data_IF_090557428696
#
_entry.id   IF_090557428696
#
_cell.length_a   1.000
_cell.length_b   1.000
_cell.length_c   1.000
_cell.angle_alpha   90.00
_cell.angle_beta   90.00
_cell.angle_gamma   90.00
#
_symmetry.space_group_name_H-M   'P 1'
#
loop_
_entity.id
_entity.type
_entity.pdbx_description
1 polymer ?
#
# COMPACT_ATOMS: atom_id res chain seq x y z
N UNK A 1 14.49 4.36 -4.81
CA UNK A 1 13.67 5.23 -3.78
C UNK A 1 13.53 4.44 -2.71
N UNK A 2 13.29 5.53 -1.77
CA UNK A 2 12.64 4.43 -0.44
C UNK A 2 11.81 4.15 -0.55
N UNK A 3 11.49 2.71 0.08
CA UNK A 3 9.96 2.03 -0.04
C UNK A 3 9.30 2.10 1.25
N UNK A 4 8.00 2.53 1.50
CA UNK A 4 7.06 2.01 2.76
C UNK A 4 6.08 1.17 2.99
N UNK A 5 5.86 0.62 3.52
CA UNK A 5 4.64 -0.27 3.86
C UNK A 5 3.55 0.50 3.91
N UNK A 6 2.27 0.47 2.95
CA UNK A 6 1.11 1.30 3.02
C UNK A 6 0.46 0.62 3.43
N UNK A 7 -0.93 0.49 4.17
CA UNK A 7 -2.00 0.33 4.40
C UNK A 7 -3.38 1.33 3.48
N UNK A 8 -4.06 1.16 2.67
CA UNK A 8 -4.81 1.37 1.41
C UNK A 8 -5.97 0.80 1.79
N UNK A 9 -7.11 2.09 1.88
CA UNK A 9 -8.64 1.32 2.10
C UNK A 9 -9.07 2.04 0.96
N UNK A 10 -9.94 1.38 -0.30
CA UNK A 10 -11.05 1.56 -1.06
C UNK A 10 -12.33 1.99 -0.70
N UNK A 11 -13.11 2.47 -1.56
CA UNK A 11 -15.11 2.47 -1.60
C UNK A 11 -15.57 1.28 -2.20
N UNK A 12 -14.33 0.43 -2.58
CA UNK A 12 -15.09 -0.81 -3.78
C UNK A 12 -13.88 -1.70 -3.97
N UNK A 13 -14.30 -2.80 -4.22
CA UNK A 13 -13.49 -3.98 -4.57
C UNK A 13 -13.17 -3.61 -6.52
N UNK A 14 -13.80 -3.15 -7.19
CA UNK A 14 -13.49 -3.17 -8.27
C UNK A 14 -12.21 -1.67 -8.35
N UNK A 15 -12.08 -0.59 -7.71
CA UNK A 15 -11.18 0.39 -7.46
C UNK A 15 -9.60 -0.30 -6.43
N UNK A 16 -9.86 -1.32 -5.72
CA UNK A 16 -8.89 -2.13 -5.48
C UNK A 16 -7.89 -2.81 -6.55
N UNK A 17 -9.05 -3.28 -6.98
CA UNK A 17 -8.45 -4.44 -8.41
C UNK A 17 -7.43 -3.23 -9.41
N UNK A 18 -8.45 -2.55 -9.55
CA UNK A 18 -7.90 -1.33 -10.75
C UNK A 18 -6.24 -0.92 -10.37
N UNK A 19 -6.41 -0.70 -8.90
CA UNK A 19 -4.90 0.03 -8.14
C UNK A 19 -3.82 -1.15 -8.11
N UNK A 20 -4.20 -2.11 -7.67
CA UNK A 20 -4.00 -3.39 -7.35
C UNK A 20 -2.78 -4.29 -9.10
N UNK A 21 -3.68 -3.75 -10.11
CA UNK A 21 -2.66 -4.08 -11.03
C UNK A 21 -2.44 -3.08 -11.94
N UNK A 22 -2.35 -2.23 -11.64
CA UNK A 22 -1.31 -0.98 -12.06
C UNK A 22 -0.06 -0.77 -10.86
N UNK A 23 0.18 -0.96 -9.89
CA UNK A 23 1.10 -1.29 -9.47
C UNK A 23 2.27 -2.14 -9.18
N UNK A 24 3.36 -1.24 -9.34
CA UNK A 24 4.36 -3.06 -9.18
C UNK A 24 5.11 -2.63 -7.85
N UNK A 25 4.96 -3.62 -6.88
CA UNK A 25 4.91 -3.60 -5.56
C UNK A 25 5.89 -5.35 -5.20
N UNK A 26 6.71 -5.13 -4.41
CA UNK A 26 7.70 -6.09 -4.34
C UNK A 26 6.38 -7.17 -3.39
N UNK A 27 6.07 -6.82 -2.51
CA UNK A 27 5.08 -7.27 -1.66
C UNK A 27 3.57 -6.59 -1.79
N UNK A 28 2.64 -7.29 -1.29
CA UNK A 28 1.20 -6.96 -1.45
C UNK A 28 0.10 -7.68 -1.14
N UNK A 29 -0.84 -7.41 0.41
CA UNK A 29 -1.37 -8.39 0.52
C UNK A 29 -2.79 -7.62 0.55
N UNK A 30 -4.24 -8.39 -0.08
CA UNK A 30 -4.97 -7.82 -0.09
C UNK A 30 -6.14 -8.71 0.88
N UNK A 31 -7.00 -7.45 1.67
CA UNK A 31 -8.34 -7.76 2.17
C UNK A 31 -9.26 -7.28 1.49
N UNK A 32 -10.34 -8.59 1.08
CA UNK A 32 -11.66 -8.23 0.39
C UNK A 32 -12.85 -8.31 1.06
N UNK A 33 -12.64 -8.23 2.74
CA UNK A 33 -13.80 -7.80 3.50
C UNK A 33 -13.80 -6.49 3.93
N UNK A 34 -12.72 -6.24 3.97
CA UNK A 34 -12.75 -4.98 4.19
C UNK A 34 -12.06 -3.74 3.11
N UNK A 35 -12.23 -3.89 1.82
CA UNK A 35 -11.52 -3.48 0.85
C UNK A 35 -10.18 -2.91 1.45
N UNK A 36 -9.11 -3.40 1.73
CA UNK A 36 -7.86 -2.56 2.36
C UNK A 36 -6.91 -3.68 1.48
N UNK A 37 -5.63 -2.80 1.16
CA UNK A 37 -4.56 -3.21 0.66
C UNK A 37 -3.31 -2.85 1.73
N UNK A 38 -2.61 -3.81 1.18
CA UNK A 38 -1.23 -3.56 2.46
C UNK A 38 -0.08 -3.74 1.11
N UNK A 39 0.48 -2.78 0.78
CA UNK A 39 1.72 -2.69 -0.16
C UNK A 39 2.90 -1.93 0.48
N UNK A 40 4.05 -2.63 -0.29
CA UNK A 40 5.28 -1.91 -0.13
C UNK A 40 5.32 -0.83 -1.47
N UNK A 41 5.15 0.51 -1.52
CA UNK A 41 4.93 1.47 -2.13
C UNK A 41 6.38 2.54 -1.93
N UNK A 42 6.32 3.11 -3.25
CA UNK A 42 7.57 4.35 -2.94
C UNK A 42 6.33 5.61 -3.26
N UNK A 43 6.80 6.69 -3.14
CA UNK A 43 6.07 8.23 -3.24
C UNK A 43 5.11 8.02 -4.02
N UNK A 44 6.02 7.86 -5.41
CA UNK A 44 5.62 7.85 -6.62
C UNK A 44 4.63 7.02 -6.92
N UNK A 45 4.15 5.49 -5.81
CA UNK A 45 2.77 4.74 -6.35
C UNK A 45 2.48 5.11 -5.63
N UNK A 46 2.11 5.78 -4.60
CA UNK A 46 0.93 6.74 -3.65
C UNK A 46 0.46 7.44 -4.15
N UNK A 47 1.40 8.44 -5.18
CA UNK A 47 0.47 9.58 -5.91
C UNK A 47 -0.45 8.99 -6.67
N UNK A 48 -0.29 8.08 -7.14
CA UNK A 48 -1.44 7.29 -7.80
C UNK A 48 -2.80 6.86 -7.23
N UNK A 49 -2.30 6.65 -5.71
CA UNK A 49 -3.54 6.23 -4.96
C UNK A 49 -4.84 7.07 -5.39
N UNK A 50 -4.51 8.77 -5.41
CA UNK A 50 -5.75 9.41 -5.59
C UNK A 50 -6.35 9.10 -6.64
N UNK A 51 -5.88 9.27 -7.80
CA UNK A 51 -6.57 8.23 -8.97
C UNK A 51 -7.55 7.23 -8.71
N UNK A 52 -7.32 6.66 -8.30
CA UNK A 52 -8.07 5.27 -7.71
C UNK A 52 -9.14 5.67 -6.64
N UNK A 53 -9.37 7.08 -5.96
CA UNK A 53 -10.14 7.05 -4.44
C UNK A 53 -9.52 6.24 -3.38
N UNK A 54 -8.15 5.68 -3.47
CA UNK A 54 -7.79 5.14 -2.40
C UNK A 54 -8.02 6.12 -1.09
N UNK A 55 -8.09 5.75 -0.14
CA UNK A 55 -7.27 6.33 1.61
C UNK A 55 -6.28 5.58 1.89
N UNK A 56 -5.17 6.24 2.09
CA UNK A 56 -4.35 5.97 3.14
C UNK A 56 -4.64 5.45 4.51
N UNK A 57 -4.55 4.90 4.97
CA UNK A 57 -5.04 4.66 6.51
C UNK A 57 -4.15 4.85 7.19
N UNK A 58 -2.81 4.11 6.77
CA UNK A 58 -1.82 3.42 7.62
C UNK A 58 -0.29 3.74 6.94
N UNK A 59 0.90 4.39 7.36
CA UNK A 59 2.32 4.45 7.00
C UNK A 59 2.96 3.69 7.87
N UNK A 60 3.58 2.21 7.98
CA UNK A 60 4.35 1.49 8.83
C UNK A 60 5.47 1.52 7.97
N UNK A 61 6.58 2.24 8.89
CA UNK A 61 8.19 2.39 8.45
C UNK A 61 8.67 0.85 8.28
N UNK A 62 9.33 0.09 7.31
CA UNK A 62 9.67 -0.94 7.25
C UNK A 62 10.65 -1.12 7.97
N UNK A 63 11.01 -1.23 8.93
CA UNK A 63 12.43 -1.15 9.48
C UNK A 63 13.25 -3.15 9.14
N UNK A 64 13.73 -2.04 8.27
CA UNK A 64 14.70 -3.49 7.81
C UNK A 64 15.39 -4.36 9.44
N UNK A 65 15.32 -5.05 9.67
CA UNK A 65 15.28 -5.62 10.79
C UNK A 65 17.02 -5.60 11.37
N UNK A 66 17.61 -4.66 11.49
CA UNK A 66 18.92 -4.75 12.30
C UNK A 66 19.03 -3.55 12.97
N UNK A 67 17.64 -2.74 13.79
CA UNK A 67 17.93 -2.14 14.86
C UNK A 67 17.41 -2.60 16.46
N UNK A 68 17.12 -3.82 16.64
CA UNK A 68 17.26 -4.10 17.93
C UNK A 68 17.99 -4.98 18.53
N UNK A 69 18.74 -4.22 18.63
CA UNK A 69 20.17 -5.20 19.53
C UNK A 69 20.60 -3.77 20.12
N UNK A 70 20.28 -3.44 21.20
CA UNK A 70 20.80 -2.76 22.39
C UNK A 70 20.17 -3.08 23.78
#
# INVERSE_FOLDING_TARGET
MPKQQTLIQFRSLPQLWKFAQRIQVSSMEINTRSQTLLCECSEMELALIEEYEGKILDRIPVFSGKDFAQ
#
